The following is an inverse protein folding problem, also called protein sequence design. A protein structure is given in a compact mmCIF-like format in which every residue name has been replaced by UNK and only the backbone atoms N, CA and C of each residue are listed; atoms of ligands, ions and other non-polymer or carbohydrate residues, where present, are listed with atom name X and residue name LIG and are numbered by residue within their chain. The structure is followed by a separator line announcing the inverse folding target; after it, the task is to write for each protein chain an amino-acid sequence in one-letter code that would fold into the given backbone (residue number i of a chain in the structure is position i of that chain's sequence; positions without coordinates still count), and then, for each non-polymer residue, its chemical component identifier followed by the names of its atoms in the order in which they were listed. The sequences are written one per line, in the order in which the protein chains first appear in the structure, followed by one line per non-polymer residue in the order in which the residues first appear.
data_IF_244825452908
#
_entry.id   IF_244825452908
#
_cell.length_a   1.000
_cell.length_b   1.000
_cell.length_c   1.000
_cell.angle_alpha   90.00
_cell.angle_beta   90.00
_cell.angle_gamma   90.00
#
_symmetry.space_group_name_H-M   'P 1'
#
loop_
_entity.id
_entity.type
_entity.pdbx_description
1 polymer ?
#
# COMPACT_ATOMS: atom_id res chain seq x y z
N UNK A 1 -20.26 -25.64 32.85
CA UNK A 1 -19.61 -24.68 32.49
C UNK A 1 -18.06 -24.99 31.95
N UNK A 2 -17.10 -25.22 32.73
CA UNK A 2 -15.81 -25.26 32.45
C UNK A 2 -15.60 -25.41 30.66
N UNK A 3 -16.38 -27.21 30.65
CA UNK A 3 -15.97 -27.74 28.85
C UNK A 3 -16.60 -26.22 27.83
N UNK A 4 -17.99 -25.40 27.80
CA UNK A 4 -18.20 -24.13 27.49
C UNK A 4 -17.10 -22.99 27.16
N UNK A 5 -16.44 -23.34 27.85
CA UNK A 5 -14.89 -22.29 28.07
C UNK A 5 -13.94 -22.58 27.21
N UNK A 6 -13.67 -24.22 27.28
CA UNK A 6 -12.68 -24.70 26.35
C UNK A 6 -13.23 -24.83 24.76
N UNK A 7 -14.23 -25.13 24.46
CA UNK A 7 -15.08 -25.15 23.58
C UNK A 7 -14.51 -23.66 22.87
N UNK A 8 -15.07 -22.71 23.67
CA UNK A 8 -14.70 -21.08 23.13
C UNK A 8 -13.46 -20.91 22.82
N UNK A 9 -12.61 -21.09 23.81
CA UNK A 9 -11.27 -20.72 23.59
C UNK A 9 -10.66 -21.73 22.22
N UNK A 10 -10.94 -22.84 21.80
CA UNK A 10 -10.60 -23.77 20.91
C UNK A 10 -10.94 -23.11 19.65
N UNK A 11 -12.21 -22.62 19.82
CA UNK A 11 -12.73 -22.29 18.55
C UNK A 11 -12.41 -20.59 17.95
N UNK A 12 -11.96 -19.98 19.09
CA UNK A 12 -11.52 -18.78 19.09
C UNK A 12 -9.85 -18.74 18.32
N UNK A 13 -9.41 -20.08 18.38
CA UNK A 13 -7.59 -20.04 17.50
C UNK A 13 -7.80 -20.26 16.48
N UNK A 14 -8.77 -20.62 15.64
CA UNK A 14 -9.43 -20.96 14.16
C UNK A 14 -9.89 -20.04 13.24
N UNK A 15 -10.53 -18.83 14.01
CA UNK A 15 -11.32 -17.92 13.58
C UNK A 15 -10.20 -17.02 12.81
N UNK A 16 -8.63 -16.89 13.91
CA UNK A 16 -7.75 -16.00 12.90
C UNK A 16 -7.00 -16.61 11.60
N UNK A 17 -7.15 -18.44 11.55
CA UNK A 17 -6.51 -18.81 10.26
C UNK A 17 -7.04 -18.74 9.44
N UNK A 18 -8.78 -18.51 8.97
CA UNK A 18 -9.70 -17.93 8.09
C UNK A 18 -9.75 -16.67 8.15
N UNK A 19 -9.12 -15.80 8.26
CA UNK A 19 -9.35 -14.30 7.98
C UNK A 19 -8.98 -13.96 6.71
N UNK A 20 -9.80 -14.14 5.74
CA UNK A 20 -9.42 -13.54 4.23
C UNK A 20 -9.18 -12.08 4.40
N UNK A 21 -9.40 -11.18 5.53
CA UNK A 21 -8.81 -9.96 5.67
C UNK A 21 -7.23 -9.91 5.60
N UNK A 22 -6.55 -10.68 5.72
CA UNK A 22 -5.16 -10.50 5.33
C UNK A 22 -4.99 -11.16 3.76
N UNK A 23 -5.68 -12.11 3.31
CA UNK A 23 -5.38 -12.39 1.78
C UNK A 23 -5.94 -11.16 1.30
N UNK A 24 -7.03 -10.41 1.47
CA UNK A 24 -7.04 -9.18 0.59
C UNK A 24 -6.27 -7.99 0.76
N UNK A 25 -5.78 -8.01 1.92
CA UNK A 25 -4.69 -6.68 1.75
C UNK A 25 -2.94 -7.41 1.20
N UNK A 26 -2.94 -8.53 0.59
CA UNK A 26 -1.89 -8.40 -0.10
C UNK A 26 -2.21 -7.98 -1.65
N UNK A 27 -3.60 -8.34 -2.10
CA UNK A 27 -4.10 -8.37 -3.67
C UNK A 27 -4.08 -6.64 -3.46
N UNK A 28 -4.65 -5.90 -3.09
CA UNK A 28 -5.11 -4.42 -3.02
C UNK A 28 -3.54 -3.45 -2.45
N UNK A 29 -2.28 -4.83 -1.71
CA UNK A 29 -1.62 -4.12 -1.39
C UNK A 29 -0.44 -3.51 -2.77
N UNK A 30 -0.23 -4.78 -3.33
CA UNK A 30 -0.10 -4.77 -4.96
C UNK A 30 -0.44 -3.71 -5.70
N UNK A 31 -1.29 -3.53 -5.80
CA UNK A 31 -1.71 -3.03 -7.15
C UNK A 31 -1.28 -1.40 -6.35
N UNK A 32 -1.40 -1.22 -4.60
CA UNK A 32 -1.15 0.01 -4.14
C UNK A 32 0.28 0.46 -4.68
N UNK A 33 1.02 -0.90 -4.61
CA UNK A 33 2.63 -0.30 -5.12
C UNK A 33 2.36 -0.13 -6.39
N UNK A 34 2.39 -0.71 -7.36
CA UNK A 34 2.20 -0.32 -8.66
C UNK A 34 1.90 0.68 -9.18
N UNK A 35 0.75 1.38 -8.62
CA UNK A 35 0.31 2.74 -8.64
C UNK A 35 0.75 4.03 -8.18
N UNK A 36 1.42 3.67 -7.03
CA UNK A 36 2.55 4.34 -5.83
C UNK A 36 3.81 4.50 -7.28
N UNK A 37 4.29 3.13 -7.64
CA UNK A 37 5.63 3.56 -8.50
C UNK A 37 5.38 3.73 -9.85
N UNK A 38 4.40 4.18 -9.92
CA UNK A 38 3.97 5.00 -11.79
C UNK A 38 3.73 6.69 -11.19
N UNK A 39 2.81 7.00 -10.17
CA UNK A 39 2.93 8.20 -9.73
C UNK A 39 4.24 8.77 -9.32
N UNK A 40 5.63 7.95 -8.64
CA UNK A 40 6.18 8.76 -8.40
C UNK A 40 7.06 9.00 -9.65
N UNK A 41 7.47 8.23 -10.63
CA UNK A 41 7.69 8.45 -11.94
C UNK A 41 7.07 9.49 -12.21
N UNK A 42 6.39 9.45 -12.69
CA UNK A 42 5.64 10.50 -13.19
C UNK A 42 5.46 12.02 -12.73
N UNK A 43 5.87 11.95 -11.38
CA UNK A 43 5.92 13.63 -10.39
C UNK A 43 7.42 13.31 -10.38
N UNK A 44 8.33 13.10 -10.74
CA UNK A 44 10.11 12.90 -10.85
C UNK A 44 10.06 13.76 -12.47
N UNK A 45 9.48 12.76 -12.96
CA UNK A 45 9.48 13.48 -14.36
C UNK A 45 9.15 14.35 -14.23
N UNK A 46 7.81 15.07 -14.21
CA UNK A 46 7.07 16.45 -14.40
C UNK A 46 7.80 17.42 -13.44
N UNK A 47 8.37 17.32 -11.96
CA UNK A 47 9.49 17.69 -11.20
C UNK A 47 11.01 18.31 -12.17
N UNK A 48 11.79 17.52 -13.24
CA UNK A 48 12.60 17.50 -13.95
C UNK A 48 12.53 18.84 -15.15
N UNK A 49 11.46 18.36 -15.55
CA UNK A 49 10.59 19.26 -16.69
C UNK A 49 10.30 20.84 -16.50
N UNK A 50 9.63 21.27 -14.90
CA UNK A 50 9.68 22.32 -14.68
C UNK A 50 11.03 23.12 -14.48
N UNK A 51 11.87 22.36 -13.63
CA UNK A 51 13.04 22.48 -12.92
C UNK A 51 13.81 22.79 -14.25
N UNK A 52 14.24 22.04 -14.96
CA UNK A 52 14.56 22.46 -16.68
C UNK A 52 13.65 23.87 -17.40
N UNK A 53 12.86 24.25 -17.27
CA UNK A 53 12.19 25.77 -17.69
C UNK A 53 12.48 26.66 -16.78
N UNK A 54 12.10 26.53 -15.48
CA UNK A 54 13.09 27.55 -14.58
C UNK A 54 14.56 28.00 -14.80
N UNK A 55 15.44 26.77 -15.01
CA UNK A 55 16.93 26.79 -15.10
C UNK A 55 16.61 27.65 -16.77
N UNK A 56 16.07 27.39 -17.84
CA UNK A 56 16.29 28.18 -18.67
C UNK A 56 16.22 29.70 -18.61
N UNK A 57 15.05 29.91 -18.24
CA UNK A 57 14.59 31.33 -17.93
C UNK A 57 16.00 31.95 -17.10
N UNK A 58 16.76 31.45 -16.01
CA UNK A 58 17.66 32.13 -15.26
C UNK A 58 18.86 32.30 -15.87
N UNK A 59 18.93 31.42 -17.05
CA UNK A 59 20.07 31.24 -17.76
C UNK A 59 20.03 32.54 -19.00
N UNK A 60 19.05 32.49 -19.54
CA UNK A 60 18.31 33.28 -20.37
C UNK A 60 18.62 34.87 -20.30
N UNK A 61 18.43 35.35 -19.03
CA UNK A 61 18.40 36.56 -18.75
C UNK A 61 20.09 36.90 -18.20
#
# INVERSE_FOLDING_TARGET
MLEYVKFKLATGRVAWLRDQRAVTAIEYGLIAALIAVAIITAVSSLGNSIGNTFNKVATSL
#
